data_IF_222718568089
#
_entry.id   IF_222718568089
#
_cell.length_a   1.000
_cell.length_b   1.000
_cell.length_c   1.000
_cell.angle_alpha   90.00
_cell.angle_beta   90.00
_cell.angle_gamma   90.00
#
_symmetry.space_group_name_H-M   'P 1'
#
loop_
_entity.id
_entity.type
_entity.pdbx_description
1 polymer ?
#
# COMPACT_ATOMS: atom_id res chain seq x y z
N UNK A 1 2.76 -78.30 2.08
CA UNK A 1 2.60 -76.57 1.32
C UNK A 1 2.69 -75.51 2.06
N UNK A 2 2.08 -75.70 3.59
CA UNK A 2 1.59 -74.16 4.63
C UNK A 2 2.71 -73.66 5.06
N UNK A 3 4.06 -74.02 5.22
CA UNK A 3 5.07 -73.46 5.55
C UNK A 3 6.01 -72.53 4.80
N UNK A 4 5.37 -72.77 3.45
CA UNK A 4 6.88 -70.93 2.89
C UNK A 4 5.82 -70.66 2.08
N UNK A 5 4.84 -70.16 2.90
CA UNK A 5 3.45 -68.81 2.70
C UNK A 5 3.70 -67.86 4.06
N UNK A 6 3.97 -68.49 5.27
CA UNK A 6 4.84 -67.12 6.46
C UNK A 6 5.70 -66.89 5.80
N UNK A 7 7.15 -66.96 5.96
CA UNK A 7 8.66 -66.68 5.35
C UNK A 7 8.16 -64.89 4.50
N UNK A 8 7.42 -65.73 3.44
CA UNK A 8 7.11 -64.68 2.07
C UNK A 8 6.38 -63.43 2.79
N UNK A 9 5.13 -63.60 3.90
CA UNK A 9 4.75 -62.17 3.99
C UNK A 9 5.24 -62.00 5.18
N UNK A 10 6.03 -62.20 5.92
CA UNK A 10 7.05 -61.65 7.21
C UNK A 10 8.22 -60.81 6.52
N UNK A 11 8.75 -61.59 5.19
CA UNK A 11 9.29 -60.47 4.33
C UNK A 11 8.72 -59.65 3.85
N UNK A 12 7.71 -59.39 3.39
CA UNK A 12 6.96 -57.85 2.72
C UNK A 12 6.54 -57.14 3.83
N UNK A 13 6.07 -57.44 5.01
CA UNK A 13 5.63 -56.75 6.22
C UNK A 13 7.39 -56.03 6.66
N UNK A 14 8.45 -56.67 6.63
CA UNK A 14 9.70 -55.83 6.96
C UNK A 14 10.02 -54.87 5.72
N UNK A 15 10.09 -55.42 4.60
CA UNK A 15 9.89 -54.23 3.40
C UNK A 15 9.05 -53.14 3.45
N UNK A 16 7.85 -53.58 3.42
CA UNK A 16 7.16 -52.51 3.53
C UNK A 16 7.20 -51.45 4.70
N UNK A 17 7.69 -52.09 6.62
CA UNK A 17 8.43 -50.95 7.54
C UNK A 17 9.45 -49.85 6.77
N UNK A 18 10.00 -50.67 6.29
CA UNK A 18 11.83 -49.77 5.73
C UNK A 18 11.26 -48.80 4.72
N UNK A 19 10.28 -49.33 4.19
CA UNK A 19 10.23 -48.40 2.67
C UNK A 19 9.11 -47.07 3.45
N UNK A 20 8.44 -47.41 4.25
CA UNK A 20 7.76 -46.53 5.24
C UNK A 20 8.39 -45.58 5.93
N UNK A 21 9.66 -46.04 6.75
CA UNK A 21 10.34 -45.41 7.30
C UNK A 21 11.55 -44.53 6.17
N UNK A 22 11.95 -44.87 5.21
CA UNK A 22 12.49 -43.96 3.61
C UNK A 22 11.57 -42.99 3.35
N UNK A 23 10.62 -43.31 3.41
CA UNK A 23 9.05 -42.14 3.01
C UNK A 23 9.30 -41.06 3.92
N UNK A 24 9.39 -41.67 5.33
CA UNK A 24 9.09 -40.39 6.46
C UNK A 24 10.33 -39.38 6.70
N UNK A 25 11.27 -40.11 6.13
CA UNK A 25 13.37 -39.49 6.07
C UNK A 25 12.84 -38.71 5.40
N UNK A 26 12.77 -39.05 3.81
CA UNK A 26 12.41 -38.40 2.66
C UNK A 26 11.36 -37.02 2.77
N UNK A 27 10.17 -37.42 3.55
CA UNK A 27 9.13 -36.16 3.88
C UNK A 27 9.90 -35.29 4.74
N UNK A 28 10.59 -35.98 5.79
CA UNK A 28 11.24 -34.84 6.88
C UNK A 28 12.37 -34.43 6.62
N UNK A 29 13.02 -34.71 5.24
CA UNK A 29 14.59 -33.74 4.90
C UNK A 29 13.38 -32.17 4.06
N UNK A 30 12.59 -33.20 3.34
CA UNK A 30 12.03 -31.68 2.39
C UNK A 30 11.28 -30.99 2.95
N UNK A 31 10.38 -31.64 4.37
CA UNK A 31 9.75 -30.66 5.28
C UNK A 31 10.67 -29.22 5.43
N UNK A 32 12.08 -29.80 6.16
CA UNK A 32 12.81 -29.15 6.75
C UNK A 32 13.78 -28.19 5.73
N UNK A 33 13.85 -28.70 4.24
CA UNK A 33 14.21 -28.04 3.44
C UNK A 33 13.26 -26.67 2.89
N UNK A 34 11.84 -27.26 2.81
CA UNK A 34 11.10 -26.32 2.80
C UNK A 34 10.99 -24.87 3.13
N UNK A 35 11.08 -25.51 4.98
CA UNK A 35 10.82 -24.96 6.07
C UNK A 35 11.90 -23.38 6.06
N UNK A 36 13.25 -24.12 5.77
CA UNK A 36 14.73 -23.05 6.46
C UNK A 36 14.38 -22.49 4.58
N UNK A 37 14.12 -22.75 3.30
CA UNK A 37 14.11 -21.88 2.67
C UNK A 37 12.63 -20.72 2.98
N UNK A 38 11.57 -21.13 3.20
CA UNK A 38 10.61 -19.97 3.59
C UNK A 38 11.43 -18.84 4.76
N UNK A 39 12.32 -19.53 5.54
CA UNK A 39 12.54 -18.94 6.40
C UNK A 39 13.93 -17.65 5.93
N UNK A 40 14.14 -18.25 5.15
CA UNK A 40 15.37 -17.56 4.43
C UNK A 40 14.69 -16.23 3.35
N UNK A 41 13.52 -16.71 2.95
CA UNK A 41 12.77 -16.14 2.01
C UNK A 41 11.83 -14.45 3.04
N UNK A 42 12.04 -15.37 4.40
CA UNK A 42 11.04 -14.09 5.35
C UNK A 42 12.00 -12.72 5.61
N UNK A 43 13.35 -13.32 5.85
CA UNK A 43 14.03 -12.51 6.00
C UNK A 43 14.75 -11.47 5.25
N UNK A 44 14.99 -11.96 4.07
CA UNK A 44 15.25 -11.38 2.70
C UNK A 44 14.16 -10.16 2.64
N UNK A 45 12.64 -10.52 2.64
CA UNK A 45 11.77 -9.97 2.37
C UNK A 45 11.69 -8.52 3.52
N UNK A 46 12.29 -8.92 4.68
CA UNK A 46 12.13 -8.24 6.05
C UNK A 46 12.96 -7.17 6.04
N UNK A 47 14.15 -7.09 5.10
CA UNK A 47 15.84 -6.68 5.44
C UNK A 47 15.54 -5.52 3.87
N UNK A 48 14.25 -6.13 3.16
CA UNK A 48 14.28 -5.22 1.95
C UNK A 48 13.21 -3.77 2.15
N UNK A 49 12.22 -4.44 3.16
CA UNK A 49 10.99 -3.63 4.05
C UNK A 49 11.80 -2.08 4.94
N UNK A 50 12.90 -3.25 5.48
CA UNK A 50 13.65 -2.14 6.60
C UNK A 50 14.35 -1.15 5.87
N UNK A 51 15.19 -1.59 4.85
CA UNK A 51 15.82 -0.55 3.62
C UNK A 51 15.00 0.58 2.95
N UNK A 52 13.66 -0.10 2.77
CA UNK A 52 12.85 1.01 1.97
C UNK A 52 12.25 2.12 2.93
N UNK A 53 12.22 1.59 4.49
CA UNK A 53 11.76 2.51 5.43
C UNK A 53 12.91 3.43 5.72
N UNK A 54 14.02 2.78 5.81
CA UNK A 54 15.05 4.13 6.31
C UNK A 54 15.57 5.08 4.94
N UNK A 55 14.97 4.18 3.51
CA UNK A 55 15.32 5.35 2.69
C UNK A 55 14.31 6.67 2.87
N UNK A 56 12.70 6.01 2.75
CA UNK A 56 12.05 7.15 2.95
C UNK A 56 12.47 7.91 4.05
N UNK A 57 13.04 7.48 5.14
CA UNK A 57 13.49 8.38 5.98
C UNK A 57 14.45 9.31 5.44
N UNK A 58 15.59 8.61 5.55
CA UNK A 58 16.31 9.62 4.79
C UNK A 58 16.22 10.77 3.71
N UNK A 59 15.20 10.53 2.45
CA UNK A 59 14.49 10.71 1.66
C UNK A 59 14.16 12.33 2.23
N UNK A 60 13.26 11.85 3.55
CA UNK A 60 12.00 12.95 4.20
C UNK A 60 13.12 13.85 4.93
N UNK A 61 14.21 13.52 5.44
CA UNK A 61 15.19 14.65 6.37
C UNK A 61 15.70 15.45 4.89
N UNK A 62 16.44 14.47 3.83
CA UNK A 62 16.49 15.29 2.61
C UNK A 62 15.77 16.56 2.27
N UNK A 63 14.57 16.31 2.15
CA UNK A 63 13.54 17.04 1.75
C UNK A 63 13.97 18.41 2.79
N UNK A 64 13.69 17.96 3.77
CA UNK A 64 13.53 19.07 5.18
C UNK A 64 14.47 20.54 4.87
N UNK A 65 15.99 19.56 4.61
CA UNK A 65 16.82 20.23 4.89
C UNK A 65 17.21 21.14 3.36
N UNK A 66 17.01 20.78 2.05
CA UNK A 66 16.84 21.06 0.95
C UNK A 66 15.59 22.20 0.80
N UNK A 67 14.30 22.12 1.44
CA UNK A 67 13.15 23.42 1.69
C UNK A 67 13.73 24.00 2.72
N UNK A 68 14.47 24.42 3.48
CA UNK A 68 14.80 25.04 4.31
C UNK A 68 16.36 25.47 3.50
N UNK A 69 17.10 24.99 2.58
CA UNK A 69 18.31 25.72 1.60
C UNK A 69 17.13 26.59 0.59
N UNK A 70 16.27 26.30 0.16
CA UNK A 70 15.56 26.95 -0.80
C UNK A 70 15.22 28.28 -0.20
N UNK A 71 14.49 27.88 1.17
CA UNK A 71 13.75 29.41 1.65
C UNK A 71 15.08 30.72 1.55
N UNK A 72 16.58 30.41 1.60
CA UNK A 72 17.46 31.18 1.60
C UNK A 72 18.35 31.56 0.58
N UNK A 73 18.44 30.86 -0.58
CA UNK A 73 19.21 30.55 -1.79
C UNK A 73 19.05 31.64 -2.31
N UNK A 74 19.81 32.96 -2.43
CA UNK A 74 19.64 34.29 -3.35
C UNK A 74 19.88 34.08 -5.46
N UNK A 75 20.16 33.03 -5.34
CA UNK A 75 21.35 32.89 -6.84
C UNK A 75 20.38 32.10 -8.03
N UNK A 76 19.86 32.53 -9.03
CA UNK A 76 18.57 32.01 -10.09
C UNK A 76 19.83 29.88 -10.26
N UNK A 77 20.90 29.88 -10.44
CA UNK A 77 20.96 28.37 -10.75
C UNK A 77 21.15 27.62 -9.54
N UNK A 78 21.26 28.14 -8.41
CA UNK A 78 21.44 27.71 -7.09
C UNK A 78 19.97 27.19 -6.70
N UNK A 79 19.21 27.89 -6.63
CA UNK A 79 17.49 28.00 -6.40
C UNK A 79 17.08 26.56 -8.26
N UNK A 80 17.27 26.45 -8.75
CA UNK A 80 17.14 25.72 -9.72
C UNK A 80 17.81 24.31 -9.68
N UNK A 81 19.58 24.35 -9.15
CA UNK A 81 19.73 22.61 -8.78
C UNK A 81 18.97 22.35 -7.47
N UNK A 82 18.65 23.33 -6.59
CA UNK A 82 18.05 22.87 -5.30
C UNK A 82 16.75 22.57 -5.46
N UNK A 83 15.83 23.15 -6.20
CA UNK A 83 14.58 22.54 -7.28
C UNK A 83 14.57 20.98 -7.59
N UNK A 84 15.91 20.78 -8.32
CA UNK A 84 16.21 19.60 -8.72
C UNK A 84 15.90 18.55 -7.10
N UNK A 85 16.81 18.75 -6.65
CA UNK A 85 17.12 17.42 -5.77
C UNK A 85 15.77 17.45 -4.74
N UNK A 86 15.07 18.44 -4.55
CA UNK A 86 13.68 18.44 -3.77
C UNK A 86 13.17 17.06 -4.56
N UNK A 87 12.85 18.19 -6.07
CA UNK A 87 12.42 16.72 -6.63
C UNK A 87 12.50 15.34 -6.66
N UNK A 88 13.80 15.08 -6.84
CA UNK A 88 14.60 13.37 -6.85
C UNK A 88 14.26 13.24 -5.49
N UNK A 89 14.46 13.42 -4.81
CA UNK A 89 14.34 13.52 -3.20
C UNK A 89 12.68 12.80 -2.91
N UNK A 90 11.87 13.81 -3.26
CA UNK A 90 10.62 13.34 -3.38
C UNK A 90 9.70 12.31 -4.01
N UNK A 91 10.61 12.38 -5.05
CA UNK A 91 10.08 10.69 -6.30
C UNK A 91 10.64 9.59 -5.33
N UNK A 92 11.52 9.50 -4.86
CA UNK A 92 12.05 8.16 -3.93
C UNK A 92 11.99 8.32 -2.79
N UNK A 93 11.81 9.01 -2.25
CA UNK A 93 10.84 8.91 -1.19
C UNK A 93 9.42 8.30 -0.88
N UNK A 94 8.73 8.58 -2.23
CA UNK A 94 7.08 8.32 -2.28
C UNK A 94 7.47 6.76 -3.07
N UNK A 95 8.81 6.36 -3.80
CA UNK A 95 8.57 4.97 -4.26
C UNK A 95 9.18 4.53 -3.23
N UNK A 96 9.81 4.78 -2.16
CA UNK A 96 9.94 3.96 -1.06
C UNK A 96 8.94 3.44 0.07
N UNK A 97 8.10 4.61 0.04
CA UNK A 97 7.05 4.45 0.92
C UNK A 97 6.12 3.08 -0.04
N UNK A 98 5.74 3.40 -1.16
CA UNK A 98 5.22 2.42 -1.94
C UNK A 98 5.88 0.90 -1.88
N UNK A 99 6.87 0.94 -1.37
CA UNK A 99 7.17 -0.65 -1.44
C UNK A 99 7.04 -1.05 0.59
N UNK A 100 6.54 -0.14 1.28
CA UNK A 100 6.22 -1.05 2.56
C UNK A 100 4.99 -1.68 2.73
N UNK A 101 4.95 -2.48 3.11
CA UNK A 101 4.10 -3.64 3.47
C UNK A 101 2.80 -3.21 4.03
N UNK A 102 2.59 -2.06 3.90
CA UNK A 102 1.61 -0.75 4.86
C UNK A 102 0.47 -0.48 3.52
N UNK A 103 -0.78 -0.74 4.15
CA UNK A 103 -1.87 -0.70 3.47
C UNK A 103 -2.13 1.06 2.75
N UNK A 104 -2.48 1.39 1.91
CA UNK A 104 -2.55 2.53 0.85
C UNK A 104 -2.89 3.56 1.90
N UNK A 105 -4.41 3.24 2.36
CA UNK A 105 -5.17 3.84 3.53
C UNK A 105 -4.51 4.45 4.47
N UNK A 106 -3.28 3.30 5.00
CA UNK A 106 -2.71 4.05 6.32
C UNK A 106 -1.26 5.08 5.71
N UNK A 107 -1.02 5.21 4.18
CA UNK A 107 -0.06 6.07 4.02
C UNK A 107 -0.52 6.88 3.03
N UNK A 108 -2.01 7.51 2.82
CA UNK A 108 -1.99 8.15 1.48
C UNK A 108 -1.88 9.65 1.65
N UNK A 109 -1.84 10.05 2.86
CA UNK A 109 -1.39 11.32 3.00
C UNK A 109 -0.10 11.70 2.80
N UNK A 110 0.38 10.83 3.42
CA UNK A 110 2.25 10.92 3.23
C UNK A 110 2.76 10.84 1.81
N UNK A 111 2.06 9.47 0.93
CA UNK A 111 2.25 9.70 -0.46
C UNK A 111 1.71 10.81 -0.88
N UNK A 112 0.35 11.42 -1.05
CA UNK A 112 0.05 12.47 -2.14
C UNK A 112 1.15 13.80 -1.21
N UNK A 113 1.84 14.34 -0.37
CA UNK A 113 2.31 15.09 0.66
C UNK A 113 3.73 15.07 -0.24
N UNK A 114 4.33 13.68 -0.75
CA UNK A 114 5.72 13.76 -1.46
C UNK A 114 5.25 13.95 -2.54
N UNK A 115 3.77 13.09 -3.54
CA UNK A 115 4.17 13.52 -4.77
C UNK A 115 3.96 15.43 -5.16
N UNK A 116 3.23 16.09 -4.00
CA UNK A 116 2.70 17.21 -3.98
C UNK A 116 4.20 18.59 -3.91
N UNK A 117 4.81 17.91 -3.39
CA UNK A 117 6.72 18.40 -3.18
C UNK A 117 7.43 17.99 -4.41
N UNK A 118 6.81 17.14 -4.96
CA UNK A 118 7.94 16.36 -6.49
C UNK A 118 7.20 17.45 -7.37
N UNK A 119 5.84 18.16 -7.77
CA UNK A 119 5.44 18.20 -8.47
C UNK A 119 5.49 19.65 -8.07
N UNK A 120 5.50 20.20 -7.55
CA UNK A 120 6.04 21.72 -7.11
C UNK A 120 7.10 21.98 -7.50
N UNK A 121 8.15 21.49 -6.81
CA UNK A 121 9.89 21.49 -6.94
C UNK A 121 9.73 21.52 -8.53
N UNK A 122 9.62 20.61 -9.54
CA UNK A 122 9.46 20.45 -10.90
C UNK A 122 8.70 21.77 -11.64
N UNK A 123 7.89 22.34 -10.99
CA UNK A 123 7.35 23.54 -11.73
C UNK A 123 8.80 24.56 -11.34
N UNK A 124 9.25 24.89 -10.34
CA UNK A 124 9.93 25.49 -9.92
C UNK A 124 11.49 25.35 -10.74
N UNK A 125 11.71 24.25 -10.91
CA UNK A 125 12.65 23.85 -11.96
C UNK A 125 12.45 24.65 -13.20
N UNK A 126 11.06 24.26 -14.06
CA UNK A 126 11.55 24.81 -15.12
C UNK A 126 10.78 26.56 -15.07
N UNK A 127 10.57 26.62 -14.24
CA UNK A 127 10.12 28.37 -14.06
C UNK A 127 11.98 29.09 -13.81
N UNK A 128 12.44 28.64 -12.87
CA UNK A 128 13.95 29.07 -13.49
C UNK A 128 14.59 28.66 -14.23
N UNK A 129 14.43 28.22 -15.34
CA UNK A 129 14.93 27.96 -16.32
C UNK A 129 14.32 29.03 -17.71
N UNK A 130 13.07 29.24 -17.37
CA UNK A 130 12.25 30.42 -17.90
C UNK A 130 12.85 31.99 -17.71
N UNK A 131 13.41 32.04 -16.47
CA UNK A 131 13.74 33.31 -15.86
C UNK A 131 13.26 34.12 -15.21
N UNK A 132 11.76 33.45 -14.93
CA UNK A 132 10.81 34.13 -14.28
C UNK A 132 10.86 33.88 -12.40
N UNK A 133 10.76 35.04 -11.71
CA UNK A 133 11.00 35.53 -10.73
C UNK A 133 10.55 34.39 -9.62
N UNK A 134 10.56 34.18 -8.58
CA UNK A 134 10.25 33.29 -7.60
C UNK A 134 9.34 33.97 -6.69
N UNK A 135 7.73 34.33 -6.92
CA UNK A 135 7.01 35.67 -6.18
C UNK A 135 6.75 34.76 -4.66
N UNK A 136 6.53 36.03 -4.14
CA UNK A 136 5.89 36.05 -2.35
C UNK A 136 5.41 34.79 -2.59
N UNK A 137 4.13 34.13 -3.09
CA UNK A 137 3.12 33.17 -2.92
C UNK A 137 4.17 31.75 -2.62
N UNK A 138 4.96 31.47 -3.68
CA UNK A 138 5.71 30.55 -4.12
C UNK A 138 6.76 30.44 -2.45
N UNK A 139 7.60 31.60 -2.28
CA UNK A 139 8.01 31.33 -0.80
C UNK A 139 6.85 31.07 0.50
N UNK A 140 6.18 31.29 0.50
CA UNK A 140 4.92 30.76 1.33
C UNK A 140 4.44 29.49 1.37
N UNK A 141 4.44 28.98 0.18
CA UNK A 141 4.08 27.53 -0.11
C UNK A 141 5.59 26.74 0.18
N UNK A 142 6.85 27.15 -0.08
CA UNK A 142 8.20 26.50 0.34
C UNK A 142 7.61 26.42 1.63
N UNK A 143 7.22 26.98 2.18
CA UNK A 143 7.53 27.13 3.75
C UNK A 143 6.23 26.21 4.19
N UNK A 144 5.32 26.26 3.88
CA UNK A 144 4.12 25.02 4.09
C UNK A 144 4.93 23.50 3.86
N UNK A 145 5.36 23.63 2.91
CA UNK A 145 5.66 22.23 2.43
C UNK A 145 7.16 22.05 3.52
N UNK A 146 8.03 22.76 3.93
CA UNK A 146 9.31 22.86 4.81
C UNK A 146 8.68 22.44 6.08
N UNK A 147 7.79 22.97 7.16
CA UNK A 147 6.98 22.70 7.86
C UNK A 147 6.28 21.56 8.07
N UNK A 148 5.45 21.31 6.92
CA UNK A 148 4.79 19.37 6.72
C UNK A 148 6.13 18.54 6.24
N UNK A 149 6.92 18.69 6.36
CA UNK A 149 8.88 17.38 5.63
C UNK A 149 8.67 18.26 7.33
N UNK A 150 9.23 18.87 7.76
CA UNK A 150 9.58 18.93 9.20
C UNK A 150 8.77 18.07 10.34
N UNK A 151 7.61 17.87 10.18
CA UNK A 151 6.40 16.77 11.15
C UNK A 151 6.34 15.31 10.29
N UNK A 152 7.07 15.04 9.19
CA UNK A 152 7.21 14.11 8.07
C UNK A 152 8.19 13.12 9.14
N UNK A 153 9.40 13.47 9.25
CA UNK A 153 10.63 13.57 9.32
C UNK A 153 10.05 13.00 10.99
N UNK A 154 10.16 14.13 11.69
CA UNK A 154 9.68 13.71 13.42
C UNK A 154 8.72 12.41 13.41
N UNK A 155 7.64 12.57 12.49
CA UNK A 155 7.24 11.18 13.13
C UNK A 155 7.76 9.74 12.43
N UNK A 156 8.10 10.19 11.11
CA UNK A 156 9.10 9.11 10.39
C UNK A 156 10.04 8.38 11.72
N UNK A 157 11.01 9.60 12.85
CA UNK A 157 11.92 8.86 14.03
C UNK A 157 10.97 8.39 14.83
N UNK A 158 9.67 9.04 15.06
CA UNK A 158 9.33 8.45 16.15
C UNK A 158 8.90 6.74 15.49
N UNK A 159 8.83 6.30 14.79
CA UNK A 159 8.54 4.56 14.21
C UNK A 159 10.13 4.39 14.15
N UNK A 160 11.22 5.17 13.41
CA UNK A 160 12.22 4.40 13.66
C UNK A 160 13.25 3.90 15.20
N UNK A 161 12.57 4.95 15.80
CA UNK A 161 12.72 4.44 17.75
C UNK A 161 12.08 3.35 17.82
N UNK A 162 11.03 3.17 17.24
CA UNK A 162 9.59 1.85 17.56
C UNK A 162 10.72 0.35 17.21
N UNK A 163 10.54 0.65 15.54
CA UNK A 163 12.09 -0.49 14.75
C UNK A 163 13.07 -0.76 15.75
N UNK A 164 13.95 0.12 16.08
CA UNK A 164 15.23 -0.40 16.43
C UNK A 164 15.52 -1.32 17.72
N UNK A 165 14.04 -0.84 18.60
CA UNK A 165 14.06 -1.36 19.93
C UNK A 165 13.10 -3.21 19.93
N UNK A 166 12.56 -3.42 18.49
CA UNK A 166 12.07 -4.74 18.49
C UNK A 166 12.50 -5.29 17.45
N UNK A 167 13.06 -5.16 16.37
CA UNK A 167 14.12 -5.87 15.75
C UNK A 167 13.50 -6.79 14.15
N UNK A 168 12.05 -7.01 14.87
CA UNK A 168 11.34 -7.91 13.69
C UNK A 168 9.56 -7.14 13.59
N UNK A 169 9.80 -5.46 13.27
CA UNK A 169 8.76 -4.48 13.02
C UNK A 169 8.16 -4.81 11.67
N UNK A 170 8.67 -4.69 10.22
CA UNK A 170 8.19 -5.02 9.15
C UNK A 170 7.69 -6.01 8.64
N UNK A 171 8.21 -7.29 9.25
CA UNK A 171 7.54 -8.87 8.71
C UNK A 171 6.27 -8.96 9.01
N UNK A 172 5.67 -8.43 10.42
CA UNK A 172 4.77 -8.70 10.95
C UNK A 172 3.36 -8.22 10.22
N UNK A 173 3.85 -6.66 9.51
CA UNK A 173 2.89 -6.28 9.10
C UNK A 173 1.92 -7.13 7.81
N UNK A 174 3.18 -7.78 7.41
CA UNK A 174 2.87 -8.90 5.81
C UNK A 174 1.76 -9.99 6.51
N UNK A 175 1.91 -10.44 7.71
CA UNK A 175 1.56 -11.24 8.03
C UNK A 175 -0.35 -11.08 8.60
N UNK A 176 -0.30 -9.95 9.16
CA UNK A 176 -2.28 -9.06 9.35
C UNK A 176 -2.59 -9.17 7.82
N UNK A 177 -1.85 -8.99 6.61
CA UNK A 177 -2.52 -9.26 5.65
C UNK A 177 -3.13 -10.35 4.98
N UNK A 178 -2.24 -11.32 5.45
CA UNK A 178 -2.68 -12.87 5.18
C UNK A 178 -3.50 -13.53 6.20
N UNK A 179 -3.59 -12.94 7.10
CA UNK A 179 -4.98 -13.44 8.43
C UNK A 179 -6.34 -12.95 7.77
N UNK A 180 -6.69 -11.98 7.16
CA UNK A 180 -8.13 -11.92 6.68
C UNK A 180 -8.18 -12.81 5.35
N UNK A 181 -7.51 -13.82 5.51
CA UNK A 181 -8.03 -15.34 4.65
C UNK A 181 -8.33 -16.63 5.57
N UNK A 182 -8.30 -16.07 6.67
CA UNK A 182 -9.25 -17.05 7.70
C UNK A 182 -8.14 -17.71 8.68
N UNK A 183 -7.34 -17.11 9.22
CA UNK A 183 -6.72 -17.47 10.36
C UNK A 183 -6.42 -16.28 11.24
N UNK A 184 -6.94 -16.73 12.23
CA UNK A 184 -6.47 -15.91 13.99
C UNK A 184 -6.60 -13.86 13.17
N UNK A 185 -7.41 -13.08 14.10
CA UNK A 185 -7.56 -11.79 14.28
C UNK A 185 -6.42 -11.79 15.12
N UNK A 186 -4.87 -11.58 14.56
CA UNK A 186 -3.98 -11.21 15.69
C UNK A 186 -3.88 -9.49 15.47
N UNK A 187 -3.97 -8.94 17.09
CA UNK A 187 -3.59 -7.71 17.03
C UNK A 187 -2.76 -6.84 16.17
N UNK A 188 -3.56 -5.92 15.13
CA UNK A 188 -2.94 -4.91 14.30
C UNK A 188 -1.57 -4.91 15.08
N UNK A 189 -0.20 -5.23 14.64
CA UNK A 189 1.47 -5.21 15.05
C UNK A 189 1.18 -4.12 15.43
N UNK A 190 2.05 -2.82 15.96
CA UNK A 190 2.48 -1.81 16.60
C UNK A 190 2.47 -1.17 15.36
N UNK A 191 3.43 -1.37 14.38
CA UNK A 191 3.68 -0.87 12.78
C UNK A 191 2.35 0.18 12.11
N UNK A 192 1.17 -1.07 12.19
CA UNK A 192 -0.04 -0.60 11.25
C UNK A 192 -0.76 1.00 12.33
N UNK A 193 -0.13 1.09 13.51
CA UNK A 193 -1.10 1.91 14.83
C UNK A 193 -0.07 3.14 14.33
N UNK A 194 1.36 3.16 14.23
CA UNK A 194 2.23 4.05 13.70
C UNK A 194 1.66 4.35 12.50
N UNK A 195 1.73 3.77 11.29
CA UNK A 195 1.72 4.55 10.09
C UNK A 195 0.31 5.12 10.08
N UNK A 196 -0.73 4.84 10.94
CA UNK A 196 -2.26 5.61 11.52
C UNK A 196 -2.05 7.09 11.76
N UNK A 197 -0.89 7.12 13.30
CA UNK A 197 -0.78 7.94 13.86
C UNK A 197 -0.49 8.79 12.93
N UNK A 198 0.98 8.77 12.05
CA UNK A 198 1.62 9.36 11.06
C UNK A 198 0.56 10.12 9.85
N UNK A 199 -0.24 8.93 9.36
CA UNK A 199 -1.16 9.90 8.34
C UNK A 199 -2.13 10.69 9.19
N UNK A 200 -2.46 10.61 10.33
CA UNK A 200 -3.71 11.07 10.73
C UNK A 200 -3.03 12.71 11.28
N UNK A 201 -1.79 12.75 11.52
CA UNK A 201 -0.45 13.99 11.89
C UNK A 201 -1.07 14.83 10.09
N UNK A 202 -0.49 13.63 9.53
CA UNK A 202 -0.33 14.62 7.96
C UNK A 202 -1.65 14.93 7.50
N UNK A 203 -2.75 14.70 8.14
CA UNK A 203 -4.11 15.11 8.03
C UNK A 203 -4.63 16.19 8.67
N UNK A 204 -3.84 16.61 9.77
CA UNK A 204 -3.47 18.44 10.21
C UNK A 204 -3.28 19.34 9.34
N UNK A 205 -2.48 19.11 8.21
CA UNK A 205 -1.88 19.99 7.90
C UNK A 205 -3.08 20.41 6.01
N UNK A 206 -3.15 21.76 6.11
CA UNK A 206 -4.02 22.05 4.89
C UNK A 206 -3.08 21.77 3.76
N UNK A 207 -4.07 20.91 3.11
CA UNK A 207 -3.42 20.41 1.18
C UNK A 207 -2.94 21.57 0.52
N UNK A 208 -1.75 21.14 -0.28
CA UNK A 208 -1.21 22.19 -1.42
C UNK A 208 -2.04 22.30 -2.23
N UNK A 209 -2.66 24.05 -2.32
CA UNK A 209 -3.19 24.85 -2.96
C UNK A 209 -2.14 25.39 -4.50
N UNK A 210 -2.06 24.65 -5.53
CA UNK A 210 -1.32 25.33 -6.15
C UNK A 210 -1.57 24.51 -7.66
N UNK A 211 -1.23 25.50 -9.15
CA UNK A 211 -1.86 24.89 -10.18
C UNK A 211 -1.13 24.44 -10.99
N UNK A 212 -1.08 23.21 -10.05
CA UNK A 212 -0.26 21.61 -10.90
C UNK A 212 -1.51 20.46 -10.85
N UNK A 213 -1.47 19.57 -11.73
CA UNK A 213 -1.77 18.47 -11.86
C UNK A 213 -2.21 17.40 -10.81
N UNK A 214 -1.52 17.87 -9.74
CA UNK A 214 -1.70 17.06 -8.08
C UNK A 214 -2.37 17.90 -7.05
N UNK A 215 -2.75 19.17 -7.70
CA UNK A 215 -3.14 20.16 -6.57
C UNK A 215 -5.09 20.10 -5.88
N UNK A 216 -4.88 19.65 -4.88
CA UNK A 216 -6.19 19.93 -3.75
C UNK A 216 -7.48 20.72 -4.71
N UNK A 217 -7.42 21.63 -5.90
CA UNK A 217 -8.14 22.74 -6.04
C UNK A 217 -9.04 21.93 -7.23
N UNK A 218 -7.96 21.02 -7.97
CA UNK A 218 -8.66 20.18 -8.94
C UNK A 218 -9.54 19.42 -8.16
N UNK A 219 -9.39 18.47 -7.00
CA UNK A 219 -10.43 17.85 -6.88
C UNK A 219 -11.35 18.34 -6.05
N UNK A 220 -11.38 19.62 -5.57
CA UNK A 220 -12.28 20.34 -4.90
C UNK A 220 -13.88 20.80 -6.14
N UNK A 221 -13.21 20.38 -7.51
CA UNK A 221 -14.15 20.92 -8.35
C UNK A 221 -15.30 20.37 -8.33
N UNK A 222 -16.89 21.20 -8.35
CA UNK A 222 -17.93 20.22 -8.36
C UNK A 222 -18.20 19.03 -9.60
N UNK A 223 -18.36 17.96 -9.01
CA UNK A 223 -18.66 17.13 -10.42
C UNK A 223 -20.15 17.85 -11.22
N UNK A 224 -19.70 18.15 -12.85
CA UNK A 224 -20.37 18.43 -13.76
C UNK A 224 -21.57 17.97 -14.01
N UNK A 225 -20.95 16.66 -14.12
CA UNK A 225 -21.61 15.52 -14.94
C UNK A 225 -22.52 14.42 -14.20
N UNK A 226 -22.52 15.30 -12.92
CA UNK A 226 -24.50 14.46 -11.83
C UNK A 226 -25.28 15.64 -12.26
N UNK A 227 -25.64 15.27 -13.32
CA UNK A 227 -26.96 16.20 -13.64
C UNK A 227 -28.14 15.15 -14.22
N UNK A 228 -28.61 14.94 -12.82
CA UNK A 228 -29.87 14.13 -12.48
C UNK A 228 -30.63 14.01 -11.66
N UNK A 229 -31.74 13.52 -10.91
CA UNK A 229 -31.71 13.20 -9.79
C UNK A 229 -30.82 12.34 -8.72
N UNK A 230 -31.13 12.46 -7.61
CA UNK A 230 -30.42 11.45 -6.47
C UNK A 230 -31.18 10.70 -6.74
N UNK A 231 -30.59 8.97 -7.01
CA UNK A 231 -31.28 7.73 -7.33
C UNK A 231 -30.96 7.02 -6.10
N UNK A 232 -32.09 6.17 -5.83
CA UNK A 232 -32.36 4.88 -4.59
C UNK A 232 -31.46 4.22 -4.38
N UNK A 233 -31.73 3.13 -3.46
CA UNK A 233 -30.99 2.16 -3.41
C UNK A 233 -31.63 1.26 -4.83
N UNK A 234 -32.41 1.06 -4.62
CA UNK A 234 -34.04 0.38 -5.87
C UNK A 234 -33.34 1.01 -7.05
N UNK A 235 -33.14 1.86 -7.09
CA UNK A 235 -32.94 2.86 -8.71
C UNK A 235 -31.84 2.09 -8.97
N UNK A 236 -30.72 2.45 -8.26
CA UNK A 236 -29.36 1.70 -8.68
C UNK A 236 -29.23 -0.01 -8.44
N UNK A 237 -29.82 -0.82 -8.03
CA UNK A 237 -29.97 -1.92 -8.09
C UNK A 237 -30.56 -2.37 -9.51
N UNK A 238 -31.61 -1.90 -10.28
CA UNK A 238 -32.51 -1.68 -10.86
C UNK A 238 -31.51 -1.06 -12.30
N UNK A 239 -30.68 -0.40 -12.39
CA UNK A 239 -29.71 -0.13 -13.48
C UNK A 239 -28.56 -1.14 -13.36
N UNK A 240 -28.22 -0.93 -11.95
CA UNK A 240 -27.23 -2.09 -12.54
C UNK A 240 -27.26 -3.79 -13.15
N UNK A 241 -28.44 -3.71 -12.69
CA UNK A 241 -29.36 -5.10 -13.36
C UNK A 241 -29.62 -5.00 -14.85
N UNK A 242 -29.80 -4.11 -15.37
CA UNK A 242 -29.78 -3.46 -16.61
C UNK A 242 -28.80 -3.58 -17.26
N UNK A 243 -27.42 -3.38 -17.03
CA UNK A 243 -26.40 -3.33 -17.32
C UNK A 243 -25.54 -4.98 -17.40
N UNK A 244 -26.51 -5.71 -17.32
CA UNK A 244 -26.10 -7.19 -17.51
C UNK A 244 -26.49 -8.30 -18.71
N UNK A 245 -25.90 -8.66 -19.48
CA UNK A 245 -25.78 -9.45 -20.61
C UNK A 245 -26.31 -10.70 -20.25
N UNK A 246 -27.68 -10.69 -20.43
CA UNK A 246 -28.29 -11.92 -19.72
C UNK A 246 -28.17 -13.46 -20.54
N UNK A 247 -27.77 -14.19 -19.77
CA UNK A 247 -27.39 -15.69 -20.32
C UNK A 247 -28.78 -16.43 -19.74
N UNK A 248 -29.12 -17.08 -21.11
CA UNK A 248 -30.35 -18.10 -21.09
C UNK A 248 -30.31 -18.96 -19.78
N UNK A 249 -31.19 -18.84 -19.30
CA UNK A 249 -31.26 -20.12 -18.24
C UNK A 249 -30.49 -19.77 -16.94
N UNK A 250 -30.37 -18.48 -16.66
CA UNK A 250 -29.78 -18.13 -15.68
C UNK A 250 -30.24 -16.69 -15.20
N UNK A 251 -30.91 -17.05 -13.79
CA UNK A 251 -31.50 -16.04 -12.50
C UNK A 251 -30.44 -15.08 -12.33
N UNK A 252 -30.54 -13.85 -12.43
CA UNK A 252 -29.89 -12.96 -11.98
C UNK A 252 -30.19 -12.08 -10.66
N UNK A 253 -29.59 -12.10 -9.26
CA UNK A 253 -29.70 -11.03 -8.46
C UNK A 253 -29.18 -10.20 -8.51
N UNK A 254 -29.64 -8.60 -8.13
CA UNK A 254 -28.43 -7.59 -7.44
C UNK A 254 -28.61 -7.05 -6.18
N UNK A 255 -28.11 -6.93 -5.26
CA UNK A 255 -27.97 -6.63 -3.87
C UNK A 255 -26.89 -4.94 -3.67
N UNK A 256 -27.46 -4.28 -3.50
CA UNK A 256 -26.58 -3.06 -2.73
C UNK A 256 -25.69 -3.59 -1.35
N UNK A 257 -24.40 -3.99 -1.88
CA UNK A 257 -23.48 -4.08 -0.82
C UNK A 257 -22.41 -2.79 -0.21
N UNK A 258 -23.15 -1.71 -0.58
CA UNK A 258 -22.55 -0.38 0.17
C UNK A 258 -22.70 0.56 -0.40
N UNK A 259 -22.65 1.95 0.33
CA UNK A 259 -22.46 3.38 -0.31
C UNK A 259 -20.88 3.51 -0.26
N UNK A 260 -20.46 4.09 -1.27
CA UNK A 260 -19.35 4.80 -1.41
C UNK A 260 -19.53 6.43 -1.31
N UNK A 261 -19.11 7.17 -0.03
CA UNK A 261 -18.88 8.32 0.09
C UNK A 261 -17.87 9.02 -0.11
N UNK A 262 -18.41 9.42 -1.40
CA UNK A 262 -16.93 11.04 -1.79
C UNK A 262 -17.77 11.90 -2.55
N UNK A 263 -16.66 12.53 -3.01
CA UNK A 263 -17.14 13.86 -3.85
C UNK A 263 -18.66 13.50 -5.15
N UNK A 264 -18.26 12.16 -5.38
CA UNK A 264 -19.41 11.42 -6.24
C UNK A 264 -19.65 10.32 -5.41
N UNK A 265 -20.87 10.62 -4.74
CA UNK A 265 -22.01 9.38 -3.99
C UNK A 265 -21.81 8.50 -5.16
N UNK A 266 -21.78 6.82 -4.48
CA UNK A 266 -21.99 5.82 -5.82
C UNK A 266 -22.42 4.32 -4.80
N UNK A 267 -23.43 3.91 -5.24
CA UNK A 267 -24.09 2.99 -4.90
C UNK A 267 -22.78 1.89 -5.59
N UNK A 268 -22.46 0.71 -4.74
CA UNK A 268 -21.56 -0.50 -4.71
C UNK A 268 -22.71 -1.92 -5.23
N UNK A 269 -23.14 -2.33 -6.18
CA UNK A 269 -23.85 -3.25 -6.50
C UNK A 269 -23.33 -4.37 -6.92
N UNK A 270 -23.59 -5.65 -6.13
CA UNK A 270 -23.62 -6.62 -6.37
C UNK A 270 -24.39 -7.21 -6.99
N UNK A 271 -23.98 -8.49 -8.00
CA UNK A 271 -24.78 -9.17 -8.95
C UNK A 271 -24.24 -10.26 -8.89
N UNK A 272 -25.38 -11.69 -8.73
CA UNK A 272 -25.59 -12.64 -8.55
C UNK A 272 -26.24 -13.47 -9.97
N UNK A 273 -25.58 -14.19 -10.43
CA UNK A 273 -26.56 -15.07 -11.44
C UNK A 273 -26.18 -16.62 -11.01
N UNK A 274 -27.84 -17.44 -10.88
CA UNK A 274 -27.37 -18.90 -10.58
C UNK A 274 -28.01 -19.27 -11.33
N UNK A 275 -27.93 -20.36 -12.21
CA UNK A 275 -28.07 -21.13 -13.56
C UNK A 275 -28.98 -22.28 -12.66
N UNK A 276 -30.14 -22.86 -12.74
CA UNK A 276 -30.45 -24.56 -12.73
C UNK A 276 -29.64 -24.66 -12.83
N UNK A 277 -28.72 -26.39 -12.36
CA UNK A 277 -28.45 -27.64 -13.10
C UNK A 277 -26.80 -27.41 -12.90
N UNK A 278 -26.42 -25.95 -12.60
CA UNK A 278 -24.63 -26.21 -12.33
C UNK A 278 -24.65 -26.05 -10.83
N UNK A 279 -23.84 -26.94 -10.03
CA UNK A 279 -23.20 -27.04 -8.86
C UNK A 279 -24.29 -27.32 -7.65
N UNK A 280 -24.60 -28.80 -7.34
CA UNK A 280 -24.41 -29.72 -5.95
C UNK A 280 -23.34 -30.28 -6.83
N UNK A 281 -21.88 -29.49 -6.85
CA UNK A 281 -20.34 -30.57 -6.14
C UNK A 281 -19.66 -29.64 -5.43
N UNK A 282 -19.72 -29.75 -4.30
CA UNK A 282 -18.43 -29.32 -3.60
C UNK A 282 -16.89 -27.98 -3.84
#
# INVERSE_FOLDING_TARGET
MRFLRGENQMRYRTLGLVLAGLITLAVGAWGYNQYSLRKGMAVDLNNRYQQAFYNLLTGTQNLEVLLAKSLVVGGREQASAVFASIWEEAMLAQANLGQLPVSPELTGRTAKFLTQVADYANTLVRRAGTGAPVSSQHWATLNRLYDQAAVLNRELHKIEARVGANGAYFWELSRAVTAKRGVAKTALPGAHADFRALNREMQTYPTLIYDGPFSDHIERKKPLGLTGPVISDNTARSRALALVDRTPGTTYTAKVAGSVEGRIPAYRVEITGRRPGVNERH
#
